data_IF_024971622114
#
_entry.id   IF_024971622114
#
_cell.length_a   1.000
_cell.length_b   1.000
_cell.length_c   1.000
_cell.angle_alpha   90.00
_cell.angle_beta   90.00
_cell.angle_gamma   90.00
#
_symmetry.space_group_name_H-M   'P 1'
#
loop_
_entity.id
_entity.type
_entity.pdbx_description
1 polymer ?
#
# COMPACT_ATOMS: atom_id res chain seq x y z
N UNK A 1 24.72 -11.31 4.52
CA UNK A 1 23.39 -11.82 4.45
C UNK A 1 23.37 -13.03 2.98
N UNK A 2 22.60 -13.62 2.85
CA UNK A 2 22.10 -14.70 2.39
C UNK A 2 20.93 -14.63 1.49
N UNK A 3 20.90 -14.51 0.26
CA UNK A 3 18.92 -14.83 -0.49
C UNK A 3 19.07 -15.96 -0.85
N UNK A 4 18.24 -16.74 -0.02
CA UNK A 4 17.18 -18.21 -0.24
C UNK A 4 16.38 -17.97 -1.00
N UNK A 5 15.90 -19.07 -2.35
CA UNK A 5 14.78 -18.98 -2.53
C UNK A 5 14.71 -20.51 -2.38
N UNK A 6 13.18 -20.44 -1.86
CA UNK A 6 12.92 -21.83 -1.83
C UNK A 6 13.42 -22.65 -0.43
N UNK A 7 14.11 -22.19 0.21
CA UNK A 7 14.96 -22.16 1.46
C UNK A 7 16.72 -22.93 0.89
N UNK A 8 16.66 -22.37 -0.67
CA UNK A 8 18.24 -22.72 -1.04
C UNK A 8 19.10 -21.32 -1.62
N UNK A 9 20.44 -21.35 -0.66
CA UNK A 9 20.61 -20.41 -0.81
C UNK A 9 21.16 -20.13 -2.38
N UNK A 10 20.68 -19.33 -2.93
CA UNK A 10 21.60 -18.69 -3.78
C UNK A 10 23.05 -18.84 -4.18
N UNK A 11 23.94 -19.43 -5.44
CA UNK A 11 25.20 -19.81 -5.39
C UNK A 11 25.39 -18.61 -6.78
N UNK A 12 26.85 -18.42 -7.03
CA UNK A 12 27.57 -17.77 -8.00
C UNK A 12 27.55 -19.28 -9.17
N UNK A 13 28.20 -18.63 -10.27
CA UNK A 13 28.47 -19.72 -11.34
C UNK A 13 29.65 -20.49 -11.20
N UNK A 14 30.30 -20.54 -9.67
CA UNK A 14 31.15 -21.27 -9.43
C UNK A 14 30.40 -22.33 -8.24
N UNK A 15 29.42 -22.20 -8.14
CA UNK A 15 28.44 -23.08 -6.89
C UNK A 15 28.82 -22.34 -5.65
N UNK A 16 29.68 -20.76 -5.68
CA UNK A 16 29.65 -20.88 -4.20
C UNK A 16 28.60 -19.90 -3.30
N UNK A 17 28.33 -20.32 -2.08
CA UNK A 17 27.34 -19.30 -1.90
C UNK A 17 27.58 -17.71 -1.67
N UNK A 18 26.53 -16.91 -2.59
CA UNK A 18 26.33 -15.53 -2.53
C UNK A 18 25.94 -15.22 -1.06
N UNK A 19 27.10 -14.11 -0.79
CA UNK A 19 26.99 -13.42 0.43
C UNK A 19 26.71 -11.49 0.00
N UNK A 20 25.55 -11.11 0.30
CA UNK A 20 25.18 -9.60 0.38
C UNK A 20 25.56 -8.81 1.32
N UNK A 21 25.90 -7.63 1.07
CA UNK A 21 26.24 -6.64 1.76
C UNK A 21 24.45 -6.29 2.26
N UNK A 22 23.64 -5.94 1.67
CA UNK A 22 22.78 -5.85 1.87
C UNK A 22 21.24 -6.23 0.81
N UNK A 23 20.02 -6.60 1.43
CA UNK A 23 18.75 -6.96 0.42
C UNK A 23 17.69 -6.22 0.63
N UNK A 24 17.47 -5.47 -0.69
CA UNK A 24 16.36 -4.82 -0.47
C UNK A 24 14.54 -5.50 -1.16
N UNK A 25 13.54 -5.46 -0.44
CA UNK A 25 12.62 -5.93 -0.65
C UNK A 25 11.61 -4.65 -1.12
N UNK A 26 11.12 -4.94 -2.15
CA UNK A 26 10.05 -3.94 -2.76
C UNK A 26 8.73 -4.47 -2.72
N UNK A 27 7.81 -4.17 -3.61
CA UNK A 27 6.41 -5.11 -3.59
C UNK A 27 6.65 -6.01 -4.64
N UNK A 28 7.20 -5.60 -5.74
CA UNK A 28 7.59 -6.92 -6.44
C UNK A 28 9.27 -7.23 -7.40
N UNK A 29 9.88 -6.64 -6.63
CA UNK A 29 11.00 -7.21 -7.15
C UNK A 29 12.18 -7.15 -5.61
N UNK A 30 13.15 -7.40 -5.76
CA UNK A 30 14.21 -7.71 -4.82
C UNK A 30 15.62 -7.30 -5.76
N UNK A 31 16.21 -6.41 -5.13
CA UNK A 31 17.74 -5.79 -5.10
C UNK A 31 19.04 -6.44 -4.17
N UNK A 32 19.72 -6.83 -4.44
CA UNK A 32 20.66 -7.37 -4.11
C UNK A 32 22.16 -6.87 -3.83
N UNK A 33 22.98 -6.26 -3.19
CA UNK A 33 23.91 -5.46 -3.44
C UNK A 33 25.07 -5.69 -2.56
N UNK A 34 26.14 -5.74 -3.42
CA UNK A 34 27.91 -6.00 -2.89
C UNK A 34 28.33 -4.74 -3.18
N UNK A 35 29.06 -4.13 -2.21
CA UNK A 35 30.04 -3.03 -1.99
C UNK A 35 28.96 -1.88 -2.97
N UNK A 36 28.20 -2.17 -1.95
CA UNK A 36 26.97 -0.92 -2.63
C UNK A 36 26.69 -0.60 -4.13
N UNK A 37 27.11 -1.84 -4.80
CA UNK A 37 26.54 -1.85 -6.12
C UNK A 37 25.47 -3.40 -6.24
N UNK A 38 24.52 -2.74 -7.39
CA UNK A 38 23.69 -4.00 -7.36
C UNK A 38 24.20 -4.83 -8.54
N UNK A 39 24.40 -6.21 -7.39
CA UNK A 39 25.09 -7.42 -7.77
C UNK A 39 23.84 -7.98 -8.74
N UNK A 40 22.71 -8.21 -7.84
CA UNK A 40 21.22 -8.87 -8.87
C UNK A 40 20.36 -8.14 -8.64
N UNK A 41 18.42 -8.35 -9.66
CA UNK A 41 18.14 -7.43 -9.25
C UNK A 41 16.78 -9.10 -9.77
N UNK A 42 15.85 -8.97 -8.97
CA UNK A 42 14.96 -10.01 -9.71
C UNK A 42 13.61 -8.66 -9.78
N UNK A 43 13.37 -8.77 -11.06
CA UNK A 43 12.12 -7.53 -10.89
C UNK A 43 10.31 -8.66 -11.39
N UNK A 44 9.32 -8.22 -11.18
CA UNK A 44 8.39 -8.92 -11.45
C UNK A 44 7.92 -10.49 -10.81
N UNK A 45 8.22 -10.00 -9.85
CA UNK A 45 8.26 -11.24 -9.06
C UNK A 45 6.36 -11.49 -8.21
N UNK A 46 5.62 -12.58 -8.73
CA UNK A 46 4.63 -12.84 -8.35
C UNK A 46 4.34 -12.77 -6.84
N UNK A 47 5.56 -13.86 -6.56
CA UNK A 47 5.25 -14.06 -4.92
C UNK A 47 6.52 -14.20 -4.46
N UNK A 48 6.74 -12.98 -3.02
CA UNK A 48 8.15 -12.98 -2.80
C UNK A 48 8.37 -13.56 -1.43
N UNK A 49 7.34 -13.84 -1.35
CA UNK A 49 7.12 -15.57 0.32
C UNK A 49 8.25 -16.17 -0.16
N UNK A 50 8.37 -16.87 -1.05
CA UNK A 50 9.25 -17.55 -1.66
C UNK A 50 10.83 -17.05 -1.59
N UNK A 51 11.15 -15.89 -1.14
CA UNK A 51 12.40 -15.30 -1.03
C UNK A 51 12.41 -15.34 0.58
N UNK A 52 13.43 -15.23 1.11
CA UNK A 52 13.98 -15.63 2.51
C UNK A 52 15.74 -14.77 2.62
N UNK A 53 15.46 -14.38 4.25
CA UNK A 53 17.01 -13.99 4.44
C UNK A 53 17.83 -14.66 5.20
N UNK A 54 18.79 -15.09 4.99
CA UNK A 54 19.18 -15.93 6.26
C UNK A 54 20.72 -14.75 6.61
N UNK A 55 20.76 -15.22 8.11
CA UNK A 55 21.87 -14.48 8.38
C UNK A 55 21.66 -12.65 8.43
N UNK A 56 20.30 -12.25 8.24
CA UNK A 56 19.72 -10.90 8.20
C UNK A 56 18.57 -10.81 8.40
N UNK A 57 17.97 -9.47 7.36
CA UNK A 57 16.55 -8.96 7.24
C UNK A 57 16.22 -8.08 5.93
N UNK A 58 15.22 -8.56 5.52
CA UNK A 58 14.84 -7.68 4.17
C UNK A 58 14.87 -6.26 4.51
N UNK A 59 15.58 -5.39 3.85
CA UNK A 59 15.51 -3.88 3.82
C UNK A 59 14.35 -3.56 3.38
N UNK A 60 13.48 -2.87 3.66
CA UNK A 60 12.44 -2.61 2.76
C UNK A 60 12.76 -1.33 2.03
N UNK A 61 12.29 -1.65 0.65
CA UNK A 61 12.37 -0.45 -0.02
C UNK A 61 11.64 0.67 0.30
N UNK A 62 11.78 1.55 0.70
CA UNK A 62 11.06 2.64 0.94
C UNK A 62 10.49 3.25 0.16
N UNK A 63 8.72 3.68 0.28
CA UNK A 63 7.71 3.84 -0.64
C UNK A 63 8.39 4.65 -1.59
N UNK A 64 8.52 4.72 -3.02
CA UNK A 64 8.64 6.36 -3.17
C UNK A 64 7.73 7.13 -3.26
N UNK A 65 7.82 8.57 -3.20
CA UNK A 65 7.42 9.67 -3.10
C UNK A 65 5.79 9.39 -3.98
N UNK A 66 5.95 9.28 -5.15
CA UNK A 66 4.74 8.90 -6.26
C UNK A 66 3.99 7.89 -5.88
N UNK A 67 4.38 6.28 -5.31
CA UNK A 67 3.31 5.67 -4.97
C UNK A 67 2.60 6.03 -3.64
N UNK A 68 3.68 7.14 -2.50
CA UNK A 68 2.59 7.52 -1.40
C UNK A 68 1.73 8.58 -2.09
N UNK A 69 2.14 9.15 -2.71
CA UNK A 69 1.50 10.25 -3.35
C UNK A 69 0.15 9.18 -4.08
N UNK A 70 0.18 8.25 -4.68
CA UNK A 70 -1.00 7.43 -4.95
C UNK A 70 -2.09 7.12 -3.94
N UNK A 71 -1.67 6.86 -3.42
CA UNK A 71 -2.37 6.11 -1.38
C UNK A 71 -2.67 7.21 -1.20
N UNK A 72 -2.14 8.69 -0.90
CA UNK A 72 -2.81 9.50 -0.02
C UNK A 72 -3.99 9.91 -1.95
N UNK A 73 -3.41 9.96 -2.81
CA UNK A 73 -5.08 10.61 -3.62
C UNK A 73 -5.97 9.92 -3.99
N UNK A 74 -5.89 8.50 -3.37
CA UNK A 74 -6.65 7.34 -3.32
C UNK A 74 -7.79 7.49 -2.03
N UNK A 75 -7.03 7.71 -1.41
CA UNK A 75 -7.67 8.08 0.26
C UNK A 75 -8.21 9.41 0.11
N UNK A 76 -7.93 10.39 -0.19
CA UNK A 76 -8.49 11.39 -0.88
C UNK A 76 -10.23 11.55 -1.21
N UNK A 77 -10.15 10.87 -2.27
CA UNK A 77 -11.29 10.17 -3.58
C UNK A 77 -12.03 9.57 -2.33
N UNK A 78 -11.91 8.83 -1.84
CA UNK A 78 -12.83 7.51 -0.72
C UNK A 78 -13.14 8.69 0.33
N UNK A 79 -12.07 9.66 0.49
CA UNK A 79 -13.12 10.37 1.70
C UNK A 79 -14.04 11.69 1.25
N UNK A 80 -13.88 11.97 -0.36
CA UNK A 80 -14.72 12.81 -1.06
C UNK A 80 -16.22 12.13 -1.17
N UNK A 81 -15.70 10.80 -1.59
CA UNK A 81 -17.27 10.30 -2.16
C UNK A 81 -17.94 10.09 -0.36
N UNK A 82 -17.46 9.93 0.46
CA UNK A 82 -18.04 9.88 1.78
C UNK A 82 -18.45 11.15 2.22
N UNK A 83 -17.86 11.90 1.89
CA UNK A 83 -18.59 13.59 2.66
C UNK A 83 -20.00 14.01 1.25
N UNK A 84 -19.37 13.45 0.26
CA UNK A 84 -20.88 13.61 -0.39
C UNK A 84 -21.63 12.78 -0.36
N UNK A 85 -22.07 11.09 0.05
CA UNK A 85 -22.99 10.71 0.48
C UNK A 85 -23.52 11.05 2.20
N UNK A 86 -22.59 11.78 3.10
CA UNK A 86 -22.98 12.90 3.69
C UNK A 86 -23.71 14.04 3.62
N UNK A 87 -23.62 14.80 2.70
CA UNK A 87 -24.20 15.68 2.26
C UNK A 87 -25.42 16.12 1.98
N UNK A 88 -25.65 14.64 1.16
CA UNK A 88 -26.93 14.19 0.70
C UNK A 88 -27.68 13.72 2.01
N UNK A 89 -27.73 12.89 2.45
CA UNK A 89 -28.41 12.60 3.80
C UNK A 89 -28.34 13.69 4.27
N UNK A 90 -28.01 14.55 5.13
CA UNK A 90 -28.28 15.61 5.39
C UNK A 90 -29.41 16.38 4.69
N UNK A 91 -28.74 16.58 3.51
CA UNK A 91 -29.84 17.49 2.21
C UNK A 91 -31.51 16.83 2.54
N UNK A 92 -31.56 15.59 2.72
CA UNK A 92 -32.54 14.45 2.68
C UNK A 92 -33.52 14.98 4.33
N UNK A 93 -32.53 14.53 5.51
CA UNK A 93 -32.87 15.27 6.44
C UNK A 93 -33.46 16.87 6.63
N UNK A 94 -32.68 17.65 6.18
CA UNK A 94 -33.23 19.15 6.36
C UNK A 94 -34.85 19.32 5.03
N UNK A 95 -34.81 18.49 4.41
CA UNK A 95 -36.15 18.28 3.37
C UNK A 95 -37.20 17.75 4.59
N UNK A 96 -37.00 16.78 5.16
CA UNK A 96 -38.17 16.23 6.08
C UNK A 96 -38.73 16.66 7.11
N UNK A 97 -37.55 17.73 7.45
CA UNK A 97 -37.79 18.40 8.70
C UNK A 97 -38.70 19.66 8.28
N UNK A 98 -37.86 20.03 7.35
CA UNK A 98 -39.26 21.84 6.21
C UNK A 98 -40.99 20.93 6.38
N UNK A 99 -40.36 19.76 5.66
CA UNK A 99 -41.72 19.34 5.56
C UNK A 99 -42.64 19.17 7.05
N UNK A 100 -42.30 18.64 8.02
CA UNK A 100 -43.00 18.60 9.31
C UNK A 100 -42.96 19.84 9.64
N UNK A 101 -42.43 21.09 9.73
CA UNK A 101 -42.45 22.24 10.01
C UNK A 101 -43.49 22.69 9.42
N UNK A 102 -43.79 22.23 8.18
CA UNK A 102 -44.71 23.10 7.56
C UNK A 102 -46.36 22.65 8.06
N UNK A 103 -45.93 20.78 8.58
CA UNK A 103 -47.59 20.12 8.56
C UNK A 103 -48.06 20.94 9.94
N UNK A 104 -46.92 21.21 11.04
CA UNK A 104 -46.99 21.57 12.10
C UNK A 104 -47.43 23.05 12.40
N UNK A 105 -46.91 23.73 11.43
CA UNK A 105 -47.46 25.37 11.66
C UNK A 105 -48.97 25.29 10.65
N UNK A 106 -49.30 24.75 10.19
CA UNK A 106 -50.21 24.30 9.08
C UNK A 106 -51.71 24.29 9.92
N UNK A 107 -51.23 22.98 11.16
CA UNK A 107 -52.09 22.82 11.89
C UNK A 107 -52.27 23.52 13.54
N UNK A 108 -51.32 24.25 13.79
CA UNK A 108 -51.15 25.63 14.64
C UNK A 108 -52.45 26.52 14.00
N UNK A 109 -52.33 27.03 13.13
CA UNK A 109 -53.05 28.23 12.68
C UNK A 109 -54.41 27.70 11.65
N UNK A 110 -55.05 26.43 12.20
CA UNK A 110 -56.44 26.05 11.84
C UNK A 110 -57.36 25.83 13.00
#
# INVERSE_FOLDING_TARGET
MFLLLNKIRIKDNNGKDLNFDKIVKGKNNIHCYIKDNIYMQFEGILDISTFEVEDGEFIDNPKTTEELQAEINAQLLKDSANLQIQLNKQTELNADLLIKIAQLGGNANA
#
